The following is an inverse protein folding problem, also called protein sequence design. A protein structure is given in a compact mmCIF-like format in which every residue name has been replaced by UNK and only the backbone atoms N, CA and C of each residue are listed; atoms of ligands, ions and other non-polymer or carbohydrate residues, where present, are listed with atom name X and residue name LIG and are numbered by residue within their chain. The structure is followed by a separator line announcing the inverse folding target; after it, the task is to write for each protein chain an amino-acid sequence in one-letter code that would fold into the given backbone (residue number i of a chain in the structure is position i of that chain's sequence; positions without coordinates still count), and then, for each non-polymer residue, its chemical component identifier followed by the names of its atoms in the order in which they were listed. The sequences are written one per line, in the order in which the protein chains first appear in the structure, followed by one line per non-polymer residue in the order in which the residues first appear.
data_IF_047650811280
#
_entry.id   IF_047650811280
#
_cell.length_a   1.000
_cell.length_b   1.000
_cell.length_c   1.000
_cell.angle_alpha   90.00
_cell.angle_beta   90.00
_cell.angle_gamma   90.00
#
_symmetry.space_group_name_H-M   'P 1'
#
loop_
_entity.id
_entity.type
_entity.pdbx_description
1 polymer ?
#
# COMPACT_ATOMS: atom_id res chain seq x y z
N UNK A 1 25.31 5.40 -17.52
CA UNK A 1 24.13 5.17 -18.57
C UNK A 1 23.34 4.55 -17.57
N UNK A 2 22.44 5.83 -16.97
CA UNK A 2 21.50 5.47 -15.76
C UNK A 2 19.95 5.53 -16.45
N UNK A 3 19.64 4.45 -17.27
CA UNK A 3 18.05 4.56 -17.76
C UNK A 3 17.10 3.76 -16.63
N UNK A 4 17.56 4.49 -15.20
CA UNK A 4 16.66 4.06 -13.78
C UNK A 4 15.54 4.71 -13.61
N UNK A 5 14.96 5.56 -14.62
CA UNK A 5 13.81 6.87 -14.21
C UNK A 5 12.34 6.11 -15.14
N UNK A 6 12.52 4.81 -15.66
CA UNK A 6 11.10 4.08 -16.05
C UNK A 6 11.09 4.04 -14.23
N UNK A 7 10.12 5.12 -14.22
CA UNK A 7 8.69 4.91 -12.33
C UNK A 7 7.63 4.33 -13.64
N UNK A 8 7.56 2.97 -12.88
CA UNK A 8 6.78 1.97 -12.82
C UNK A 8 5.35 2.57 -12.26
N UNK A 9 4.64 3.00 -12.36
CA UNK A 9 3.26 3.68 -11.45
C UNK A 9 2.79 2.52 -10.86
N UNK A 10 3.12 1.12 -11.54
CA UNK A 10 2.73 0.33 -10.60
C UNK A 10 3.16 -0.41 -9.47
N UNK A 11 4.51 -0.21 -9.94
CA UNK A 11 5.69 -0.55 -8.64
C UNK A 11 5.66 0.73 -7.52
N UNK A 12 5.41 1.53 -7.34
CA UNK A 12 4.91 2.73 -6.94
C UNK A 12 3.56 2.65 -6.15
N UNK A 13 2.58 1.84 -6.61
CA UNK A 13 1.69 1.44 -5.74
C UNK A 13 1.50 0.18 -5.06
N UNK A 14 2.04 -0.98 -5.79
CA UNK A 14 2.29 -2.02 -4.97
C UNK A 14 3.25 -1.51 -3.26
N UNK A 15 4.11 -0.85 -3.96
CA UNK A 15 5.14 -0.25 -2.28
C UNK A 15 4.29 0.52 -1.68
N UNK A 16 3.76 1.07 -2.06
CA UNK A 16 2.60 1.86 -1.30
C UNK A 16 1.52 1.02 -0.20
N UNK A 17 0.76 -0.03 -1.19
CA UNK A 17 0.32 -1.36 -0.77
C UNK A 17 1.09 -1.97 0.19
N UNK A 18 2.18 -2.80 0.13
CA UNK A 18 2.81 -3.35 1.34
C UNK A 18 3.37 -2.62 2.92
N UNK A 19 3.44 -1.37 2.00
CA UNK A 19 3.85 -0.23 3.59
C UNK A 19 2.22 -0.28 4.44
N UNK A 20 1.10 -0.12 3.77
CA UNK A 20 -0.06 0.19 4.49
C UNK A 20 -0.81 -0.89 5.24
N UNK A 21 -0.10 -2.33 4.36
CA UNK A 21 -0.45 -3.67 5.37
C UNK A 21 0.63 -3.68 6.00
N UNK A 22 1.77 -3.22 6.03
CA UNK A 22 2.52 -3.95 7.23
C UNK A 22 2.69 -2.91 8.30
N UNK A 23 2.02 -1.26 8.37
CA UNK A 23 1.40 -0.42 8.96
C UNK A 23 0.34 -1.13 9.65
N UNK A 24 -0.78 -1.76 9.22
CA UNK A 24 -1.55 -2.42 9.57
C UNK A 24 -1.92 -3.55 10.84
N UNK A 25 -0.64 -4.35 9.99
CA UNK A 25 -0.24 -5.62 11.04
C UNK A 25 0.58 -5.42 12.37
N UNK A 26 1.16 -4.09 12.20
CA UNK A 26 1.89 -3.49 13.45
C UNK A 26 1.20 -2.63 14.16
N UNK A 27 -0.72 -1.97 13.63
CA UNK A 27 -1.14 -1.32 14.56
C UNK A 27 -1.88 -2.62 15.56
N UNK A 28 -2.73 -3.51 14.47
CA UNK A 28 -3.59 -5.11 15.25
C UNK A 28 -2.76 -5.36 16.22
N UNK A 29 -1.39 -5.78 16.00
CA UNK A 29 -0.58 -6.20 17.31
C UNK A 29 -0.54 -5.56 19.13
N UNK A 30 -1.11 -4.02 18.54
CA UNK A 30 -1.15 -2.80 19.26
C UNK A 30 -2.59 -2.92 19.89
N UNK A 31 -3.35 -3.31 19.36
CA UNK A 31 -4.32 -3.47 19.28
C UNK A 31 -5.78 -2.29 19.10
N UNK A 32 -4.41 -1.53 18.36
CA UNK A 32 -5.59 -0.43 17.66
C UNK A 32 -6.21 -0.85 16.70
N UNK A 33 -7.75 -1.07 16.54
CA UNK A 33 -8.37 -1.60 15.86
C UNK A 33 -8.96 -0.54 14.51
N UNK A 34 -9.19 0.72 15.89
CA UNK A 34 -9.54 1.61 14.55
C UNK A 34 -8.53 2.04 13.60
N UNK A 35 -7.23 2.58 13.22
CA UNK A 35 -6.12 2.82 13.08
C UNK A 35 -6.12 1.36 11.78
N UNK A 36 -5.89 -0.06 12.58
CA UNK A 36 -6.05 -1.27 11.67
C UNK A 36 -7.06 -1.09 10.63
N UNK A 37 -8.51 -0.61 11.09
CA UNK A 37 -9.38 -0.69 9.90
C UNK A 37 -9.15 0.50 8.80
N UNK A 38 -8.67 1.89 9.49
CA UNK A 38 -8.50 3.07 8.33
C UNK A 38 -7.15 2.32 7.96
N UNK A 39 -6.52 1.93 8.14
CA UNK A 39 -5.25 1.79 7.02
C UNK A 39 -5.17 0.17 6.51
N UNK A 40 -6.43 -0.48 6.76
CA UNK A 40 -6.88 -1.10 5.65
C UNK A 40 -7.60 -1.20 4.71
N UNK A 41 -8.08 -0.27 5.13
CA UNK A 41 -9.40 0.48 3.83
C UNK A 41 -8.40 1.34 2.85
N UNK A 42 -7.27 2.27 3.66
CA UNK A 42 -6.31 2.96 2.32
C UNK A 42 -5.71 1.94 1.54
N UNK A 43 -5.02 0.24 1.89
CA UNK A 43 -4.51 -0.35 1.40
C UNK A 43 -5.46 -1.01 -0.02
N UNK A 44 -6.90 -1.09 0.41
CA UNK A 44 -8.06 -1.72 -0.81
C UNK A 44 -7.87 -0.48 -1.65
N UNK A 45 -7.61 0.80 -1.30
CA UNK A 45 -7.70 2.16 -2.40
C UNK A 45 -6.87 1.99 -3.34
N UNK A 46 -5.33 1.13 -2.70
CA UNK A 46 -4.54 1.50 -3.84
C UNK A 46 -4.39 0.03 -4.48
N UNK A 47 -5.18 -1.10 -3.69
CA UNK A 47 -5.35 -1.91 -4.45
C UNK A 47 -6.18 -2.14 -5.89
N UNK A 48 -7.47 -1.07 -5.79
CA UNK A 48 -8.01 -0.48 -6.57
C UNK A 48 -7.75 -0.17 -7.91
N UNK A 49 -6.77 1.13 -7.40
CA UNK A 49 -5.64 1.60 -8.18
C UNK A 49 -4.60 1.02 -9.11
N UNK A 50 -4.19 -0.76 -8.52
CA UNK A 50 -3.70 -1.29 -8.82
C UNK A 50 -4.05 -1.76 -9.59
N UNK A 51 -5.02 -2.54 -9.65
CA UNK A 51 -6.12 -3.20 -10.95
C UNK A 51 -6.88 -2.64 -12.03
N UNK A 52 -6.54 -0.81 -11.94
CA UNK A 52 -7.12 -0.10 -12.49
C UNK A 52 -6.33 0.17 -13.84
N UNK A 53 -4.75 -0.50 -13.41
CA UNK A 53 -3.78 0.10 -14.21
C UNK A 53 -2.91 -1.36 -14.66
N UNK A 54 -3.19 -2.07 -13.84
CA UNK A 54 -3.03 -3.59 -14.43
C UNK A 54 -3.92 -4.80 -15.63
#
# INVERSE_FOLDING_TARGET
MFSLFKKDPLKKLNKEYSTLLEQALATQRKGDIRRYSELTAQAEEVAKKIDSIG
#
